data_IF_354419820201
#
_entry.id   IF_354419820201
#
_cell.length_a   1.000
_cell.length_b   1.000
_cell.length_c   1.000
_cell.angle_alpha   90.00
_cell.angle_beta   90.00
_cell.angle_gamma   90.00
#
_symmetry.space_group_name_H-M   'P 1'
#
loop_
_entity.id
_entity.type
_entity.pdbx_description
1 polymer ?
#
# COMPACT_ATOMS: atom_id res chain seq x y z
N UNK A 1 -1.51 -14.40 10.20
CA UNK A 1 0.30 -13.97 9.70
C UNK A 1 1.36 -14.13 11.30
N UNK A 2 1.96 -15.12 11.00
CA UNK A 2 2.42 -15.56 12.51
C UNK A 2 3.32 -13.89 13.02
N UNK A 3 2.76 -13.38 14.20
CA UNK A 3 3.49 -12.27 15.17
C UNK A 3 5.19 -11.62 14.17
N UNK A 4 6.08 -13.40 13.99
CA UNK A 4 7.29 -12.54 13.47
C UNK A 4 7.26 -11.39 12.14
N UNK A 5 6.16 -11.96 11.53
CA UNK A 5 6.41 -11.57 10.03
C UNK A 5 5.44 -10.33 10.45
N UNK A 6 5.17 -9.22 11.26
CA UNK A 6 4.44 -8.26 11.37
C UNK A 6 5.11 -7.34 12.64
N UNK A 7 6.13 -7.02 11.82
CA UNK A 7 7.05 -6.17 12.91
C UNK A 7 7.67 -5.28 12.09
N UNK A 8 8.16 -3.83 13.00
CA UNK A 8 8.93 -3.05 12.08
C UNK A 8 9.88 -3.05 11.29
N UNK A 9 11.06 -4.09 11.59
CA UNK A 9 12.53 -4.42 10.58
C UNK A 9 11.98 -5.60 9.42
N UNK A 10 11.07 -6.24 10.08
CA UNK A 10 10.69 -6.96 8.63
C UNK A 10 9.88 -6.36 7.67
N UNK A 11 8.74 -5.47 8.20
CA UNK A 11 8.55 -4.57 6.94
C UNK A 11 8.78 -3.73 6.04
N UNK A 12 10.21 -3.33 7.46
CA UNK A 12 10.99 -2.67 6.14
C UNK A 12 11.83 -3.32 5.35
N UNK A 13 12.77 -4.16 5.69
CA UNK A 13 12.60 -5.31 4.91
C UNK A 13 12.03 -5.45 3.41
N UNK A 14 10.93 -6.55 3.88
CA UNK A 14 10.10 -6.72 2.67
C UNK A 14 10.37 -5.21 1.81
N UNK A 15 9.46 -4.38 2.41
CA UNK A 15 9.11 -3.27 1.69
C UNK A 15 10.48 -2.95 0.74
N UNK A 16 11.72 -3.28 0.78
CA UNK A 16 12.88 -2.86 0.41
C UNK A 16 13.03 -3.66 -0.11
N UNK A 17 12.59 -4.90 -0.39
CA UNK A 17 13.09 -6.18 -1.21
C UNK A 17 11.67 -5.98 -2.33
N UNK A 18 10.67 -5.48 -2.02
CA UNK A 18 9.66 -4.92 -2.92
C UNK A 18 9.43 -3.85 -3.81
N UNK A 19 10.64 -2.84 -3.19
CA UNK A 19 10.92 -1.80 -3.78
C UNK A 19 12.01 -1.58 -4.79
N UNK A 20 12.68 -2.79 -4.61
CA UNK A 20 13.55 -3.11 -5.78
C UNK A 20 13.05 -4.21 -6.80
N UNK A 21 12.29 -5.00 -6.47
CA UNK A 21 11.51 -5.86 -7.33
C UNK A 21 10.68 -4.87 -8.09
N UNK A 22 10.03 -3.90 -7.89
CA UNK A 22 9.07 -3.30 -8.30
C UNK A 22 9.57 -2.14 -9.52
N UNK A 23 10.76 -1.63 -8.99
CA UNK A 23 11.41 -1.12 -9.91
C UNK A 23 12.15 -1.63 -11.06
N UNK A 24 12.98 -3.15 -11.00
CA UNK A 24 13.08 -3.86 -11.99
C UNK A 24 11.82 -4.91 -12.53
N UNK A 25 11.02 -4.61 -12.08
CA UNK A 25 9.70 -4.49 -13.40
C UNK A 25 9.45 -3.76 -13.85
N UNK A 26 9.48 -2.74 -13.15
CA UNK A 26 8.84 -1.21 -14.23
C UNK A 26 9.99 -1.56 -15.90
N UNK A 27 11.09 -1.71 -15.23
CA UNK A 27 12.10 -1.40 -16.59
C UNK A 27 11.99 -2.89 -17.49
N UNK A 28 11.71 -3.97 -16.91
CA UNK A 28 11.90 -5.44 -17.90
C UNK A 28 10.48 -5.50 -18.33
N UNK A 29 9.45 -5.49 -17.67
CA UNK A 29 7.75 -5.53 -17.94
C UNK A 29 6.88 -4.83 -17.81
N UNK A 30 6.02 -4.32 -18.73
CA UNK A 30 5.36 -3.37 -18.67
C UNK A 30 3.90 -3.53 -18.07
N UNK A 31 3.09 -5.16 -18.20
CA UNK A 31 2.05 -5.31 -17.65
C UNK A 31 2.21 -4.76 -15.94
N UNK A 32 3.70 -5.93 -14.99
CA UNK A 32 3.62 -5.93 -13.77
C UNK A 32 4.30 -4.65 -13.42
N UNK A 33 5.23 -3.69 -14.03
CA UNK A 33 5.48 -2.92 -13.97
C UNK A 33 4.54 -1.88 -13.21
N UNK A 34 3.60 -1.93 -14.32
CA UNK A 34 2.43 -1.17 -14.12
C UNK A 34 1.20 -0.57 -12.63
N UNK A 35 1.38 -2.64 -12.81
CA UNK A 35 0.54 -2.90 -11.35
C UNK A 35 1.48 -2.28 -9.81
N UNK A 36 2.99 -2.78 -9.92
CA UNK A 36 3.43 -2.53 -8.45
C UNK A 36 3.89 -0.60 -8.56
N UNK A 37 3.09 0.26 -9.59
CA UNK A 37 3.72 1.03 -9.41
C UNK A 37 2.17 1.88 -8.82
N UNK A 38 1.30 1.52 -9.31
CA UNK A 38 -0.57 2.10 -9.19
C UNK A 38 -0.41 2.50 -7.85
N UNK A 39 -1.78 3.00 -7.05
CA UNK A 39 -1.91 3.45 -6.13
C UNK A 39 -2.68 2.10 -5.41
N UNK A 40 -3.65 1.51 -5.83
CA UNK A 40 -4.42 0.18 -5.63
C UNK A 40 -3.64 -0.67 -4.88
N UNK A 41 -2.45 -1.41 -5.61
CA UNK A 41 -1.75 -2.04 -4.81
C UNK A 41 -0.83 -1.32 -3.59
N UNK A 42 -0.40 -0.16 -3.35
CA UNK A 42 -0.22 0.62 -2.47
C UNK A 42 -1.44 0.59 -1.01
N UNK A 43 -2.30 0.50 -1.65
CA UNK A 43 -3.77 0.10 -0.58
C UNK A 43 -3.90 -0.96 -0.11
N UNK A 44 -3.56 -1.49 -1.17
CA UNK A 44 -3.80 -3.27 -0.75
C UNK A 44 -2.85 -3.77 0.01
N UNK A 45 -1.31 -3.13 -0.01
CA UNK A 45 -0.41 -3.59 1.21
C UNK A 45 -0.41 -2.86 2.94
N UNK A 46 -1.10 -1.60 2.25
CA UNK A 46 -1.51 -0.74 3.63
C UNK A 46 -2.12 -1.51 4.26
N UNK A 47 -3.47 -2.35 3.48
CA UNK A 47 -4.58 -2.25 4.50
C UNK A 47 -4.36 -3.72 4.80
N UNK A 48 -3.35 -4.57 4.63
CA UNK A 48 -2.93 -5.70 5.07
C UNK A 48 -2.08 -5.91 5.91
N UNK A 49 -1.29 -4.98 6.23
CA UNK A 49 -0.02 -4.29 7.49
C UNK A 49 -1.27 -4.10 8.26
N UNK A 50 -2.32 -3.04 8.16
CA UNK A 50 -2.49 -2.78 9.03
C UNK A 50 -4.08 -3.67 9.74
N UNK A 51 -4.79 -4.21 8.98
CA UNK A 51 -5.70 -5.19 9.21
C UNK A 51 -5.00 -6.33 10.32
N UNK A 52 -3.79 -6.83 9.83
CA UNK A 52 -3.06 -7.85 10.36
C UNK A 52 -2.11 -7.20 11.35
N UNK A 53 -2.16 -5.88 12.34
CA UNK A 53 -1.28 -5.81 13.12
C UNK A 53 -2.25 -5.63 14.55
N UNK A 54 -1.88 -6.16 15.72
CA UNK A 54 -2.44 -5.89 16.62
C UNK A 54 -3.50 -5.01 17.35
N UNK A 55 -2.29 -3.77 17.60
CA UNK A 55 -2.92 -2.40 17.70
C UNK A 55 -2.93 -1.44 16.71
N UNK A 56 -3.69 -0.37 16.80
CA UNK A 56 -3.75 0.94 16.48
C UNK A 56 -2.29 1.48 16.11
N UNK A 57 -2.01 1.39 17.16
CA UNK A 57 -0.37 1.71 16.83
C UNK A 57 0.84 0.80 16.43
N UNK A 58 0.62 -0.36 16.78
CA UNK A 58 1.24 -1.08 16.14
C UNK A 58 1.45 -1.09 14.26
N UNK A 59 0.16 -0.79 13.90
CA UNK A 59 -0.34 -0.34 12.43
C UNK A 59 0.54 0.75 11.90
N UNK A 60 0.26 1.48 12.65
CA UNK A 60 1.19 3.00 12.45
C UNK A 60 2.42 2.54 12.44
N UNK A 61 3.41 1.94 12.97
CA UNK A 61 4.71 2.35 13.42
C UNK A 61 5.28 0.65 12.61
N UNK A 62 4.32 0.10 12.14
CA UNK A 62 4.31 -0.94 10.90
C UNK A 62 4.30 -0.34 9.68
N UNK A 63 3.90 0.25 9.16
CA UNK A 63 3.46 0.98 7.83
C UNK A 63 4.00 1.54 7.16
N UNK A 64 5.28 2.80 8.06
CA UNK A 64 5.88 3.44 8.02
C UNK A 64 7.42 3.44 7.32
N UNK A 65 8.09 1.86 8.08
CA UNK A 65 8.93 1.43 7.71
C UNK A 65 8.76 0.69 6.82
N UNK A 66 7.74 0.15 6.06
CA UNK A 66 7.49 -0.60 4.61
C UNK A 66 7.99 0.33 3.41
N UNK A 67 6.90 1.45 3.71
CA UNK A 67 6.69 2.60 2.57
C UNK A 67 7.97 3.27 2.28
N UNK A 68 8.93 3.63 3.49
CA UNK A 68 10.27 3.93 3.57
C UNK A 68 11.51 2.82 2.79
N UNK A 69 11.15 1.75 2.90
CA UNK A 69 12.31 0.99 2.72
C UNK A 69 11.77 0.65 1.26
N UNK A 70 10.56 0.63 0.59
CA UNK A 70 9.60 0.53 -0.59
C UNK A 70 10.41 1.47 -1.20
N UNK A 71 9.94 3.07 -0.99
CA UNK A 71 10.57 4.36 -2.20
C UNK A 71 12.09 4.37 -2.14
N UNK A 72 12.35 4.38 -0.62
CA UNK A 72 14.02 4.17 -0.87
C UNK A 72 14.93 3.49 -1.48
N UNK A 73 14.50 2.12 -1.61
CA UNK A 73 14.79 1.07 -2.73
C UNK A 73 14.85 1.51 -4.10
N UNK A 74 13.20 1.96 -4.52
CA UNK A 74 12.76 2.23 -5.67
C UNK A 74 13.28 3.06 -6.35
N UNK A 75 13.54 4.48 -5.73
CA UNK A 75 14.21 5.29 -6.18
C UNK A 75 15.98 5.19 -6.26
N UNK A 76 16.56 4.79 -5.36
CA UNK A 76 17.64 4.55 -5.39
C UNK A 76 18.00 3.32 -7.00
N UNK A 77 17.48 1.97 -7.06
CA UNK A 77 17.50 1.09 -8.13
C UNK A 77 17.26 2.34 -9.75
N UNK A 78 16.07 3.32 -9.62
CA UNK A 78 15.44 4.09 -10.39
C UNK A 78 17.10 5.22 -10.60
N UNK A 79 17.73 6.00 -9.79
CA UNK A 79 18.68 6.55 -9.66
C UNK A 79 20.38 5.65 -10.58
N UNK A 80 20.32 4.67 -10.12
CA UNK A 80 21.37 3.61 -10.88
C UNK A 80 21.17 3.26 -12.19
N UNK A 81 19.96 3.42 -12.83
CA UNK A 81 19.32 3.12 -14.15
C UNK A 81 18.99 4.60 -14.82
N UNK A 82 19.59 5.30 -14.46
CA UNK A 82 18.75 7.01 -15.37
C UNK A 82 17.81 7.14 -15.15
N UNK A 83 16.76 6.44 -14.29
CA UNK A 83 15.56 6.69 -14.39
C UNK A 83 15.53 8.00 -14.03
N UNK A 84 14.49 8.44 -14.70
CA UNK A 84 14.12 10.51 -14.58
C UNK A 84 12.75 10.54 -13.90
N UNK A 85 12.99 10.72 -12.50
CA UNK A 85 11.42 11.23 -11.88
C UNK A 85 11.46 12.69 -11.36
N UNK A 86 10.49 13.02 -11.79
CA UNK A 86 10.35 15.17 -11.47
C UNK A 86 10.09 14.97 -10.01
N UNK A 87 10.91 15.67 -9.62
CA UNK A 87 11.01 16.22 -7.94
C UNK A 87 9.76 16.29 -7.26
N UNK A 88 8.58 16.87 -8.12
CA UNK A 88 7.28 16.55 -7.64
C UNK A 88 6.91 15.43 -7.53
N UNK A 89 6.99 14.12 -8.27
CA UNK A 89 6.51 12.79 -8.14
C UNK A 89 7.30 12.48 -7.08
N UNK A 90 8.37 12.85 -6.58
CA UNK A 90 9.11 12.26 -5.38
C UNK A 90 8.42 12.53 -4.51
N UNK A 91 8.38 13.88 -4.46
CA UNK A 91 7.81 14.81 -3.25
C UNK A 91 6.43 14.43 -2.46
N UNK A 92 5.99 14.01 -3.32
CA UNK A 92 4.37 13.46 -3.61
C UNK A 92 4.14 12.57 -2.52
N UNK A 93 4.93 10.94 -2.89
CA UNK A 93 4.87 9.80 -2.56
C UNK A 93 5.90 9.92 -1.15
N UNK A 94 6.38 11.19 -1.26
CA UNK A 94 7.34 10.87 0.35
C UNK A 94 6.29 11.20 1.45
N UNK A 95 5.65 12.28 0.65
CA UNK A 95 4.60 13.04 1.59
C UNK A 95 3.44 11.70 2.32
N UNK A 96 3.24 11.23 1.18
CA UNK A 96 2.12 9.81 0.94
C UNK A 96 2.75 8.93 1.80
N UNK A 97 4.00 8.09 1.81
CA UNK A 97 4.85 7.43 2.63
C UNK A 97 4.65 8.14 4.41
N UNK A 98 5.05 9.36 4.47
CA UNK A 98 4.97 10.12 5.85
C UNK A 98 2.99 10.44 6.32
N UNK A 99 2.29 10.47 5.48
CA UNK A 99 0.52 10.40 6.31
C UNK A 99 0.38 8.97 6.24
N UNK A 100 1.20 7.48 5.77
CA UNK A 100 0.24 6.01 5.98
C UNK A 100 0.24 5.85 6.86
N UNK A 101 1.03 6.27 8.41
CA UNK A 101 0.72 6.00 10.01
C UNK A 101 -0.73 6.23 10.32
N UNK A 102 -0.97 7.73 9.38
CA UNK A 102 -2.69 8.18 10.23
C UNK A 102 -3.55 7.43 9.22
N UNK A 103 -3.33 6.99 8.07
CA UNK A 103 -4.21 5.88 7.35
C UNK A 103 -4.04 5.08 7.92
N UNK A 104 -3.19 4.02 8.24
CA UNK A 104 -2.85 3.02 9.06
C UNK A 104 -3.61 2.80 10.42
N UNK A 105 -4.09 4.18 10.76
CA UNK A 105 -5.22 4.18 12.26
C UNK A 105 -6.37 3.91 11.65
N UNK A 106 -6.78 4.13 10.85
CA UNK A 106 -7.89 4.24 10.13
C UNK A 106 -8.64 3.52 9.42
N UNK A 107 -7.44 2.87 8.90
CA UNK A 107 -7.78 1.65 8.36
C UNK A 107 -7.71 0.34 9.51
N UNK A 108 -6.95 0.18 10.71
CA UNK A 108 -7.34 -0.15 11.57
C UNK A 108 -8.73 -0.33 12.13
N UNK A 109 -9.15 0.86 12.24
CA UNK A 109 -10.26 0.69 13.09
C UNK A 109 -11.63 0.41 11.91
N UNK A 110 -11.21 -0.91 10.90
CA UNK A 110 -11.90 -1.38 9.91
C UNK A 110 -12.33 -2.95 10.67
N UNK A 111 -11.16 -2.96 11.52
CA UNK A 111 -11.84 -4.44 12.34
C UNK A 111 -12.87 -3.80 13.54
N UNK A 112 -13.19 -2.77 13.91
CA UNK A 112 -13.76 -2.50 15.04
C UNK A 112 -15.63 -2.49 14.78
N UNK A 113 -16.32 -2.90 15.27
CA UNK A 113 -17.75 -2.95 15.70
C UNK A 113 -18.26 -1.57 15.35
N UNK A 114 -19.31 -0.84 14.30
CA UNK A 114 -19.54 0.52 14.41
C UNK A 114 -19.78 1.03 12.65
N UNK A 115 -21.03 2.08 12.87
CA UNK A 115 -21.15 2.70 11.82
C UNK A 115 -19.88 3.20 10.82
N UNK A 116 -18.97 3.78 11.77
CA UNK A 116 -17.70 4.23 11.53
C UNK A 116 -16.32 3.57 11.05
N UNK A 117 -16.71 2.35 11.37
CA UNK A 117 -15.73 1.19 10.65
C UNK A 117 -16.31 0.94 9.26
N UNK A 118 -17.35 0.90 8.84
CA UNK A 118 -18.11 0.83 7.62
C UNK A 118 -17.78 1.76 6.62
N UNK A 119 -17.98 2.80 7.17
CA UNK A 119 -17.95 3.91 6.57
C UNK A 119 -16.42 4.12 5.52
N UNK A 120 -15.71 3.82 6.88
CA UNK A 120 -13.75 3.97 6.00
C UNK A 120 -14.04 2.40 5.30
N UNK A 121 -14.41 1.24 5.42
CA UNK A 121 -14.06 -0.10 4.58
C UNK A 121 -14.56 0.87 3.10
N UNK A 122 -15.98 1.58 3.24
CA UNK A 122 -16.12 1.85 1.80
C UNK A 122 -15.55 3.32 1.46
N UNK A 123 -14.92 3.92 2.26
CA UNK A 123 -14.06 5.24 1.76
C UNK A 123 -12.50 4.66 1.34
N UNK A 124 -12.11 3.42 1.68
CA UNK A 124 -10.62 2.86 1.53
C UNK A 124 -11.38 2.21 -0.23
N UNK A 125 -12.35 1.40 -0.15
CA UNK A 125 -12.47 0.78 -1.70
C UNK A 125 -12.97 1.78 -2.65
N UNK A 126 -13.54 2.88 -2.39
CA UNK A 126 -13.95 3.98 -3.14
C UNK A 126 -12.69 4.91 -3.71
N UNK A 127 -11.79 4.84 -2.98
CA UNK A 127 -10.34 6.00 -2.75
C UNK A 127 -9.70 5.15 -3.99
N UNK A 128 -9.67 3.77 -4.04
CA UNK A 128 -8.98 2.87 -4.64
C UNK A 128 -9.24 2.75 -5.96
N UNK A 129 -10.38 3.00 -6.61
CA UNK A 129 -10.87 3.08 -7.45
C UNK A 129 -11.03 4.43 -7.99
N UNK A 130 -11.30 5.24 -7.72
CA UNK A 130 -10.93 6.79 -7.76
C UNK A 130 -9.54 6.87 -7.72
N UNK A 131 -8.77 6.27 -7.52
CA UNK A 131 -7.09 6.67 -8.08
C UNK A 131 -6.63 6.34 -9.12
N UNK A 132 -7.63 4.73 -9.32
CA UNK A 132 -7.38 4.38 -10.78
C UNK A 132 -7.87 5.12 -11.88
N UNK A 133 -9.05 5.74 -11.64
CA UNK A 133 -9.86 6.42 -12.61
C UNK A 133 -9.13 7.94 -13.13
N UNK A 134 -8.50 8.45 -11.74
CA UNK A 134 -8.27 9.73 -11.91
C UNK A 134 -6.75 10.05 -12.55
N UNK A 135 -6.20 9.06 -11.63
CA UNK A 135 -4.47 9.16 -11.82
C UNK A 135 -3.46 8.03 -12.95
N UNK A 136 -4.58 7.20 -13.23
CA UNK A 136 -4.01 6.41 -14.00
C UNK A 136 -4.96 5.87 -15.82
N UNK A 137 -5.33 7.22 -15.69
CA UNK A 137 -6.04 6.82 -16.79
C UNK A 137 -7.39 5.56 -17.32
N UNK A 138 -7.51 4.87 -16.07
CA UNK A 138 -9.14 4.46 -16.27
C UNK A 138 -8.66 2.98 -15.42
N UNK A 139 -9.42 2.09 -15.28
CA UNK A 139 -9.45 0.73 -14.37
C UNK A 139 -8.95 0.06 -15.54
N UNK A 140 -8.03 -1.07 -15.15
CA UNK A 140 -7.54 -2.26 -15.34
C UNK A 140 -7.89 -2.88 -15.16
N UNK A 141 -7.53 -4.62 -15.80
CA UNK A 141 -8.19 -5.66 -15.60
C UNK A 141 -7.75 -6.02 -14.23
N UNK A 142 -6.65 -5.59 -13.57
CA UNK A 142 -5.65 -5.98 -12.71
C UNK A 142 -6.23 -5.10 -11.55
N UNK A 143 -6.44 -3.88 -11.74
CA UNK A 143 -7.10 -2.99 -10.84
C UNK A 143 -8.90 -3.62 -10.46
N UNK A 144 -9.61 -4.61 -11.05
CA UNK A 144 -10.53 -4.93 -10.66
C UNK A 144 -9.96 -6.34 -9.96
N UNK A 145 -9.00 -7.12 -10.13
CA UNK A 145 -8.92 -7.70 -9.09
C UNK A 145 -8.59 -7.35 -7.59
N UNK A 146 -7.40 -6.15 -7.52
CA UNK A 146 -6.93 -5.56 -6.67
C UNK A 146 -7.95 -5.19 -5.66
N UNK A 147 -8.89 -4.64 -6.11
CA UNK A 147 -10.27 -4.08 -5.45
C UNK A 147 -11.56 -5.01 -5.13
N UNK A 148 -11.57 -5.96 -5.99
CA UNK A 148 -12.32 -7.03 -6.00
C UNK A 148 -11.82 -7.95 -4.41
N UNK A 149 -10.48 -7.63 -4.01
CA UNK A 149 -9.42 -8.53 -2.95
C UNK A 149 -9.82 -7.75 -1.87
N UNK A 150 -9.61 -6.37 -2.02
CA UNK A 150 -9.67 -5.13 -0.92
C UNK A 150 -11.21 -5.48 0.07
N UNK A 151 -12.50 -5.47 -1.59
CA UNK A 151 -13.79 -5.94 -0.90
C UNK A 151 -13.81 -7.23 -0.14
N UNK A 152 -13.30 -8.12 -0.63
CA UNK A 152 -12.95 -9.69 0.09
C UNK A 152 -13.00 -9.36 1.44
N UNK A 153 -11.71 -8.84 1.60
CA UNK A 153 -10.88 -8.72 2.61
C UNK A 153 -11.42 -7.83 3.92
N UNK A 154 -11.86 -6.72 3.59
CA UNK A 154 -12.68 -5.68 4.22
C UNK A 154 -13.87 -6.52 4.83
N UNK A 155 -14.47 -6.86 3.85
CA UNK A 155 -16.19 -6.49 4.43
C UNK A 155 -16.58 -8.49 4.14
N UNK A 156 -15.99 -9.54 4.05
CA UNK A 156 -16.19 -11.12 3.70
C UNK A 156 -15.04 -11.73 5.27
N UNK A 157 -13.91 -11.13 5.03
CA UNK A 157 -12.97 -11.44 5.87
C UNK A 157 -13.16 -11.56 7.42
N UNK A 158 -13.57 -12.29 8.15
CA UNK A 158 -13.37 -12.04 9.69
C UNK A 158 -12.21 -12.25 10.04
N UNK A 159 -11.98 -10.85 10.56
CA UNK A 159 -10.44 -10.93 11.17
C UNK A 159 -10.54 -10.92 12.79
N UNK A 160 -10.09 -12.19 13.33
CA UNK A 160 -10.60 -12.28 14.58
C UNK A 160 -9.15 -11.63 14.93
N UNK A 161 -9.66 -10.89 16.27
CA UNK A 161 -8.93 -9.92 17.09
C UNK A 161 -7.03 -10.82 17.62
#
# INVERSE_FOLDING_TARGET
MKKYIINPISLFIIGFLLGILSRLLDIYTQNLGNIFSQMAIWILFGVLISIYSHTKKQAMINILPFCLGMLGTYYSVAYFNQGVYSKTFIMAWTLFALCSPILAYFTWMTKEKGLLSYIIRIGIVLISILSSLILFDGLRIYDFIIDGLLIYILFFKKIIR
#
